data_IF_840674927004
#
_entry.id   IF_840674927004
#
_cell.length_a   1.000
_cell.length_b   1.000
_cell.length_c   1.000
_cell.angle_alpha   90.00
_cell.angle_beta   90.00
_cell.angle_gamma   90.00
#
_symmetry.space_group_name_H-M   'P 1'
#
loop_
_entity.id
_entity.type
_entity.pdbx_description
1 polymer ?
#
# COMPACT_ATOMS: atom_id res chain seq x y z
N UNK A 1 18.91 -34.35 -44.20
CA UNK A 1 19.00 -34.30 -43.13
C UNK A 1 19.14 -32.82 -42.33
N UNK A 2 17.81 -32.41 -41.29
CA UNK A 2 18.13 -31.70 -40.32
C UNK A 2 18.23 -31.61 -39.05
N UNK A 3 19.60 -30.64 -38.72
CA UNK A 3 19.99 -31.48 -37.73
C UNK A 3 18.95 -30.18 -36.51
N UNK A 4 18.33 -30.08 -35.62
CA UNK A 4 17.51 -29.39 -34.27
C UNK A 4 18.59 -28.82 -33.98
N UNK A 5 19.13 -27.58 -34.08
CA UNK A 5 20.02 -26.62 -33.18
C UNK A 5 19.07 -26.46 -31.95
N UNK A 6 19.78 -26.94 -30.87
CA UNK A 6 19.23 -26.36 -29.44
C UNK A 6 19.82 -25.61 -28.78
N UNK A 7 19.74 -24.38 -28.64
CA UNK A 7 20.38 -23.47 -27.76
C UNK A 7 19.84 -23.37 -26.42
N UNK A 8 20.98 -23.69 -24.98
CA UNK A 8 20.36 -23.42 -23.90
C UNK A 8 21.24 -22.08 -23.53
N UNK A 9 20.06 -21.11 -23.13
CA UNK A 9 20.37 -19.98 -22.37
C UNK A 9 19.78 -19.50 -21.26
N UNK A 10 20.20 -18.79 -20.40
CA UNK A 10 19.23 -18.64 -19.36
C UNK A 10 18.30 -17.26 -19.94
N UNK A 11 17.06 -17.17 -19.42
CA UNK A 11 16.04 -16.34 -19.74
C UNK A 11 14.73 -16.32 -18.33
N UNK A 12 15.00 -15.19 -18.32
CA UNK A 12 13.90 -14.51 -17.54
C UNK A 12 12.78 -14.25 -18.05
N UNK A 13 11.08 -14.94 -17.55
CA UNK A 13 9.98 -14.66 -17.62
C UNK A 13 9.47 -13.19 -17.35
N UNK A 14 9.21 -12.30 -17.64
CA UNK A 14 8.59 -11.04 -16.86
C UNK A 14 7.10 -11.08 -17.24
N UNK A 15 5.90 -11.21 -16.29
CA UNK A 15 5.17 -11.18 -16.57
C UNK A 15 5.05 -9.28 -16.36
N UNK A 16 3.79 -9.36 -17.66
CA UNK A 16 3.44 -7.61 -17.58
C UNK A 16 2.28 -7.07 -17.23
N UNK A 17 1.84 -6.03 -17.34
CA UNK A 17 0.74 -5.74 -17.12
C UNK A 17 -0.70 -5.87 -17.86
N UNK A 18 -1.36 -7.41 -17.62
CA UNK A 18 -2.07 -7.92 -17.69
C UNK A 18 -2.07 -9.58 -18.03
N UNK A 19 -0.88 -10.07 -17.62
CA UNK A 19 -0.63 -11.95 -17.17
C UNK A 19 -0.06 -11.81 -18.47
N UNK A 20 0.49 -11.59 -19.82
CA UNK A 20 0.96 -11.51 -20.46
C UNK A 20 2.94 -11.87 -20.13
N UNK A 21 3.12 -12.86 -20.99
CA UNK A 21 4.52 -13.64 -20.76
C UNK A 21 5.21 -12.72 -21.24
N UNK A 22 6.59 -12.52 -21.37
CA UNK A 22 7.20 -11.84 -21.95
C UNK A 22 8.53 -12.94 -21.54
N UNK A 23 9.59 -13.35 -22.48
CA UNK A 23 11.00 -13.81 -22.12
C UNK A 23 12.04 -12.39 -22.40
N UNK A 24 12.50 -11.83 -21.37
CA UNK A 24 13.64 -11.18 -21.73
C UNK A 24 14.72 -11.87 -20.95
N UNK A 25 15.76 -11.67 -21.65
CA UNK A 25 17.21 -12.31 -21.82
C UNK A 25 18.07 -11.53 -20.43
N UNK A 26 18.37 -12.63 -19.42
CA UNK A 26 19.06 -12.09 -18.39
C UNK A 26 18.63 -12.22 -16.79
N UNK A 27 19.10 -12.10 -15.72
CA UNK A 27 19.01 -12.21 -14.40
C UNK A 27 17.44 -11.88 -13.89
N UNK A 28 16.75 -11.90 -13.58
CA UNK A 28 15.59 -11.00 -12.93
C UNK A 28 16.14 -9.88 -12.13
N UNK A 29 15.57 -8.80 -12.40
CA UNK A 29 15.83 -7.53 -11.37
C UNK A 29 15.06 -7.75 -9.93
N UNK A 30 16.02 -7.73 -8.75
CA UNK A 30 15.66 -7.59 -7.33
C UNK A 30 14.62 -6.65 -7.07
N UNK A 31 13.02 -7.22 -7.35
CA UNK A 31 12.04 -6.27 -7.11
C UNK A 31 11.57 -6.44 -5.50
N UNK A 32 11.82 -5.20 -4.71
CA UNK A 32 11.59 -5.03 -3.49
C UNK A 32 10.39 -5.84 -3.20
N UNK A 33 9.75 -6.55 -2.42
CA UNK A 33 9.21 -7.90 -1.83
C UNK A 33 7.93 -6.78 -1.23
N UNK A 34 6.82 -6.90 -1.75
CA UNK A 34 5.59 -6.15 -1.14
C UNK A 34 5.00 -4.86 -1.48
N UNK A 35 3.86 -4.62 -1.83
CA UNK A 35 3.58 -3.21 -2.15
C UNK A 35 3.82 -1.61 -0.91
N UNK A 36 3.40 -0.94 -0.97
CA UNK A 36 3.70 0.19 -0.58
C UNK A 36 1.86 0.03 0.17
N UNK A 37 1.82 0.15 2.21
CA UNK A 37 0.48 0.18 2.64
C UNK A 37 -0.61 1.48 1.64
N UNK A 38 -1.69 1.04 1.81
CA UNK A 38 -2.64 1.74 1.02
C UNK A 38 -2.70 3.64 1.75
N UNK A 39 -2.20 2.98 3.08
CA UNK A 39 -2.45 4.54 4.15
C UNK A 39 -1.58 5.69 4.06
N UNK A 40 -0.13 4.98 3.65
CA UNK A 40 1.27 5.77 3.39
C UNK A 40 0.44 6.77 1.77
N UNK A 41 0.23 5.67 0.86
CA UNK A 41 -0.41 6.49 -0.25
C UNK A 41 -0.99 7.61 -0.25
N UNK A 42 -2.51 7.35 0.57
CA UNK A 42 -3.33 8.29 0.83
C UNK A 42 -2.88 9.46 1.82
N UNK A 43 -2.27 9.45 2.79
CA UNK A 43 -0.86 10.50 3.29
C UNK A 43 -0.61 10.84 2.30
N UNK A 44 0.28 10.85 1.72
CA UNK A 44 1.17 11.48 0.56
C UNK A 44 -0.15 12.15 -0.37
N UNK A 45 -0.91 11.77 -0.92
CA UNK A 45 -2.16 12.14 -1.81
C UNK A 45 -2.61 13.31 -1.30
N UNK A 46 -2.78 13.20 0.25
CA UNK A 46 -3.14 14.34 1.30
C UNK A 46 -2.63 15.49 1.02
N UNK A 47 -1.51 14.89 1.36
CA UNK A 47 -0.48 16.53 1.36
C UNK A 47 -0.10 17.10 -0.35
N UNK A 48 -0.08 16.30 -1.33
CA UNK A 48 -0.60 16.89 -2.99
C UNK A 48 -1.68 17.52 -2.24
N UNK A 49 -2.82 17.29 -2.19
CA UNK A 49 -4.35 17.87 -2.61
C UNK A 49 -4.12 19.21 -1.55
N UNK A 50 -3.57 19.33 -0.06
CA UNK A 50 -2.77 20.58 0.31
C UNK A 50 -2.43 21.10 -0.60
N UNK A 51 -1.25 20.95 -1.08
CA UNK A 51 -0.47 21.77 -2.27
C UNK A 51 -1.17 22.52 -3.09
N UNK A 52 -1.87 21.58 -3.99
CA UNK A 52 -2.61 22.19 -4.96
C UNK A 52 -3.67 23.35 -4.41
N UNK A 53 -3.87 23.12 -3.65
CA UNK A 53 -5.04 24.36 -3.21
C UNK A 53 -4.42 25.43 -2.40
N UNK A 54 -3.36 25.34 -1.31
CA UNK A 54 -2.28 26.38 -0.86
C UNK A 54 -2.20 27.20 -2.29
N UNK A 55 -1.55 26.37 -3.50
CA UNK A 55 -0.59 27.18 -4.55
C UNK A 55 -1.65 27.60 -5.63
N UNK A 56 -3.18 27.76 -4.94
CA UNK A 56 -4.37 28.51 -5.82
C UNK A 56 -4.77 27.51 -7.20
N UNK A 57 -4.07 26.02 -7.52
CA UNK A 57 -4.97 25.65 -8.77
C UNK A 57 -5.81 25.02 -8.27
N UNK A 58 -5.85 24.79 -7.76
CA UNK A 58 -7.78 24.36 -7.24
C UNK A 58 -8.07 24.77 -6.23
N UNK A 59 -9.13 25.48 -6.20
CA UNK A 59 -9.80 26.92 -5.43
C UNK A 59 -10.44 25.90 -3.76
N UNK A 60 -10.46 24.63 -3.91
CA UNK A 60 -11.72 23.77 -2.83
C UNK A 60 -11.58 22.31 -2.92
N UNK A 61 -11.68 21.51 -1.94
CA UNK A 61 -11.92 20.43 -1.92
C UNK A 61 -13.34 19.83 -2.49
N UNK A 62 -14.16 20.28 -2.70
CA UNK A 62 -15.31 20.00 -3.97
C UNK A 62 -14.91 20.26 -5.20
N UNK A 63 -14.14 20.52 -5.80
CA UNK A 63 -13.29 20.81 -6.86
C UNK A 63 -12.14 19.56 -7.29
N UNK A 64 -11.67 19.58 -5.85
CA UNK A 64 -10.33 18.82 -6.34
C UNK A 64 -11.28 17.15 -6.08
N UNK A 65 -12.38 16.80 -5.34
CA UNK A 65 -13.42 15.72 -5.79
C UNK A 65 -14.01 15.07 -7.12
N UNK A 66 -14.67 16.32 -7.76
CA UNK A 66 -14.71 16.53 -9.12
C UNK A 66 -13.37 16.26 -9.89
N UNK A 67 -12.93 16.38 -10.10
CA UNK A 67 -11.25 16.40 -10.73
C UNK A 67 -10.93 14.88 -10.44
N UNK A 68 -11.13 14.44 -8.97
CA UNK A 68 -10.57 13.26 -8.96
C UNK A 68 -11.40 12.25 -8.81
N UNK A 69 -12.99 12.58 -9.44
CA UNK A 69 -13.80 11.81 -9.63
C UNK A 69 -14.15 10.68 -8.74
N UNK A 70 -14.47 11.60 -7.24
CA UNK A 70 -14.43 10.90 -6.05
C UNK A 70 -15.86 11.58 -5.56
N UNK A 71 -16.13 10.99 -4.26
CA UNK A 71 -16.69 11.69 -3.52
C UNK A 71 -16.35 12.92 -2.77
N UNK A 72 -16.70 13.96 -2.50
CA UNK A 72 -16.53 15.54 -1.53
C UNK A 72 -16.02 14.50 -0.17
N UNK A 73 -17.24 14.00 0.16
CA UNK A 73 -16.94 13.45 1.75
C UNK A 73 -15.85 12.11 1.27
N UNK A 74 -15.26 11.70 0.66
CA UNK A 74 -14.31 10.69 0.29
C UNK A 74 -12.95 11.65 0.21
N UNK A 75 -12.85 12.84 -0.29
CA UNK A 75 -11.76 13.71 -0.28
C UNK A 75 -11.17 14.62 0.69
N UNK A 76 -12.88 14.38 1.06
CA UNK A 76 -12.50 14.92 2.98
C UNK A 76 -11.92 13.82 3.70
N UNK A 77 -12.14 13.17 3.55
CA UNK A 77 -11.61 11.36 4.53
C UNK A 77 -10.02 11.98 4.58
N UNK A 78 -9.78 11.70 2.83
CA UNK A 78 -8.22 11.89 2.66
C UNK A 78 -7.76 12.88 3.23
N UNK A 79 -7.97 14.19 2.90
CA UNK A 79 -7.59 14.99 3.43
C UNK A 79 -7.42 15.39 4.78
N UNK A 80 -8.11 14.53 6.05
CA UNK A 80 -8.04 14.72 7.16
C UNK A 80 -6.72 14.19 7.77
N UNK A 81 -6.13 13.13 7.25
CA UNK A 81 -4.82 12.75 7.11
C UNK A 81 -3.56 13.62 7.42
N UNK A 82 -3.71 14.51 6.68
CA UNK A 82 -2.99 16.21 6.84
C UNK A 82 -3.41 16.43 8.12
N UNK A 83 -4.36 16.45 9.06
CA UNK A 83 -4.44 16.44 10.33
C UNK A 83 -3.77 16.12 11.52
N UNK A 84 -2.96 15.04 11.50
CA UNK A 84 -2.51 13.81 12.29
C UNK A 84 -1.11 14.71 12.46
N UNK A 85 -0.45 14.77 13.68
CA UNK A 85 0.64 15.27 14.25
C UNK A 85 1.56 14.51 13.25
N UNK A 86 3.06 15.16 13.34
CA UNK A 86 3.86 15.00 12.31
C UNK A 86 4.48 14.14 12.42
N UNK A 87 4.81 13.54 14.15
CA UNK A 87 5.48 12.36 14.17
C UNK A 87 4.73 10.85 14.00
N UNK A 88 3.15 11.18 13.91
CA UNK A 88 2.35 9.97 13.13
C UNK A 88 2.53 9.89 11.85
N UNK A 89 2.96 11.24 11.17
CA UNK A 89 2.62 11.12 9.45
C UNK A 89 4.12 10.43 8.89
N UNK A 90 4.75 10.62 9.95
CA UNK A 90 5.94 10.01 9.45
C UNK A 90 6.32 8.37 10.08
N UNK A 91 5.45 8.17 10.99
CA UNK A 91 5.65 6.35 11.40
C UNK A 91 4.54 5.73 10.57
N UNK A 92 3.95 6.49 9.71
CA UNK A 92 2.89 6.38 8.83
C UNK A 92 3.58 6.01 7.11
N UNK A 93 4.44 6.71 6.91
CA UNK A 93 5.74 6.62 5.63
C UNK A 93 6.49 5.57 6.44
N UNK A 94 6.97 5.31 7.30
CA UNK A 94 7.77 4.31 7.52
C UNK A 94 7.25 2.73 7.84
N UNK A 95 6.15 2.67 7.37
CA UNK A 95 5.57 1.55 7.86
C UNK A 95 6.20 0.80 6.55
N UNK A 96 6.03 -1.05 7.37
CA UNK A 96 6.96 -1.82 6.55
C UNK A 96 5.79 -2.09 5.24
N UNK A 97 6.57 -2.32 4.06
CA UNK A 97 5.81 -3.21 2.69
C UNK A 97 4.81 -4.00 2.88
N UNK A 98 3.48 -3.85 2.65
CA UNK A 98 2.36 -5.24 2.63
C UNK A 98 3.07 -6.21 1.91
N UNK A 99 3.44 -7.58 2.58
CA UNK A 99 3.45 -8.28 1.41
C UNK A 99 2.39 -9.21 1.19
N UNK A 100 2.45 -9.43 0.21
CA UNK A 100 0.58 -10.06 -0.48
C UNK A 100 1.23 -11.78 0.02
N UNK A 101 0.56 -12.55 1.13
CA UNK A 101 0.75 -14.17 1.41
C UNK A 101 0.36 -14.87 0.02
N UNK A 102 1.68 -15.47 -0.11
CA UNK A 102 2.01 -16.73 -1.27
C UNK A 102 1.81 -16.16 -2.29
N UNK A 103 2.99 -15.59 -3.26
CA UNK A 103 2.88 -16.01 -4.50
C UNK A 103 2.76 -17.71 -4.60
N UNK A 104 2.01 -18.12 -5.54
CA UNK A 104 1.80 -19.39 -5.90
C UNK A 104 2.72 -20.40 -6.48
N UNK A 105 3.63 -21.08 -5.44
CA UNK A 105 4.81 -21.92 -5.86
C UNK A 105 4.07 -22.98 -6.73
N UNK A 106 4.56 -23.29 -7.63
CA UNK A 106 3.46 -24.27 -8.24
C UNK A 106 3.47 -25.80 -7.57
N UNK A 107 2.87 -26.78 -7.77
CA UNK A 107 2.55 -28.32 -8.07
C UNK A 107 2.27 -28.36 -6.73
N UNK A 108 1.03 -28.08 -6.20
CA UNK A 108 -0.06 -29.19 -5.61
C UNK A 108 -1.30 -28.82 -5.57
N UNK A 109 -2.18 -30.08 -5.95
CA UNK A 109 -3.52 -29.67 -6.27
C UNK A 109 -4.25 -30.17 -5.32
N UNK A 110 -3.82 -29.33 -3.84
CA UNK A 110 -4.76 -29.42 -2.67
C UNK A 110 -5.15 -28.16 -2.54
N UNK A 111 -6.61 -28.06 -2.14
CA UNK A 111 -7.19 -26.66 -1.95
C UNK A 111 -6.81 -26.01 -0.64
N UNK A 112 -5.54 -25.92 -0.24
CA UNK A 112 -5.87 -25.35 1.26
C UNK A 112 -6.27 -24.36 1.14
N UNK A 113 -6.33 -23.70 3.14
CA UNK A 113 -7.87 -22.74 3.54
C UNK A 113 -7.24 -21.29 2.85
N UNK A 114 -8.05 -21.20 2.13
CA UNK A 114 -7.84 -19.61 1.36
C UNK A 114 -8.14 -18.61 2.91
N UNK A 115 -6.78 -18.55 3.20
CA UNK A 115 -6.05 -17.54 4.05
C UNK A 115 -5.85 -15.95 3.78
N UNK A 116 -6.69 -15.13 4.30
CA UNK A 116 -6.69 -13.66 3.43
C UNK A 116 -5.12 -13.42 3.64
N UNK A 117 -4.26 -13.13 3.53
CA UNK A 117 -3.30 -12.76 3.44
C UNK A 117 -2.68 -11.70 2.39
N UNK A 118 -2.74 -10.26 2.59
CA UNK A 118 -2.40 -8.85 1.71
C UNK A 118 -2.99 -8.21 2.30
N UNK A 119 -3.63 -8.09 3.34
CA UNK A 119 -4.60 -6.74 4.18
C UNK A 119 -3.44 -5.45 4.77
N UNK A 120 -3.61 -4.18 4.41
CA UNK A 120 -2.42 -3.56 5.05
C UNK A 120 -2.71 -3.75 6.68
N UNK A 121 -1.33 -3.29 7.03
CA UNK A 121 -1.19 -3.80 8.68
C UNK A 121 -2.34 -2.78 9.40
N UNK A 122 -2.09 -1.55 8.98
CA UNK A 122 -3.31 -0.26 9.46
C UNK A 122 -3.99 -0.10 8.67
N UNK A 123 -5.46 0.23 8.79
CA UNK A 123 -6.33 0.62 7.99
C UNK A 123 -6.75 2.36 7.63
N UNK A 124 -7.40 2.91 6.67
CA UNK A 124 -7.42 4.18 6.84
C UNK A 124 -8.68 4.48 8.27
N UNK A 125 -9.83 3.53 7.71
CA UNK A 125 -10.81 3.63 8.62
C UNK A 125 -10.68 3.69 10.34
N UNK A 126 -9.44 3.20 10.77
CA UNK A 126 -8.79 3.21 11.73
C UNK A 126 -7.84 4.45 12.29
N UNK A 127 -7.13 4.81 11.46
CA UNK A 127 -6.67 6.25 11.75
C UNK A 127 -7.84 6.88 11.70
N UNK A 128 -8.51 7.48 10.66
CA UNK A 128 -9.65 8.32 10.98
C UNK A 128 -10.27 9.11 11.88
N UNK A 129 -10.42 8.40 13.14
CA UNK A 129 -10.60 8.76 14.17
C UNK A 129 -9.50 9.59 15.14
N UNK A 130 -8.48 9.49 14.88
CA UNK A 130 -7.53 9.75 15.18
C UNK A 130 -7.25 11.27 14.27
N UNK A 131 -6.85 11.30 13.39
CA UNK A 131 -7.04 12.08 12.32
C UNK A 131 -8.24 13.35 12.56
N UNK A 132 -9.09 13.19 13.64
CA UNK A 132 -10.44 14.05 13.84
C UNK A 132 -10.03 14.57 15.25
N UNK A 133 -9.23 13.90 15.73
CA UNK A 133 -9.31 14.54 17.13
C UNK A 133 -8.13 15.81 16.99
N UNK A 134 -8.38 16.90 17.51
CA UNK A 134 -7.74 18.26 16.83
C UNK A 134 -6.69 18.20 18.06
N UNK A 135 -6.28 17.47 19.87
CA UNK A 135 -5.25 17.08 20.54
C UNK A 135 -4.35 16.38 19.90
N UNK A 136 -3.46 17.17 20.01
CA UNK A 136 -2.02 16.27 19.16
C UNK A 136 -1.90 14.67 20.67
N UNK A 137 -1.67 15.31 21.43
CA UNK A 137 -1.40 13.87 23.07
C UNK A 137 -2.80 13.36 23.11
N UNK A 138 -4.12 13.30 22.82
CA UNK A 138 -5.06 12.44 22.46
C UNK A 138 -4.75 11.97 21.05
N UNK A 139 -4.55 12.19 20.42
CA UNK A 139 -4.22 11.44 18.78
C UNK A 139 -2.46 10.72 19.15
N UNK A 140 -1.79 11.29 20.19
CA UNK A 140 -0.38 9.79 20.58
C UNK A 140 -1.08 8.82 21.35
N UNK A 141 -1.85 8.83 22.54
CA UNK A 141 -2.66 7.97 22.82
C UNK A 141 -2.96 6.77 21.76
N UNK A 142 -3.97 7.63 21.26
CA UNK A 142 -5.05 6.52 20.24
C UNK A 142 -4.02 5.84 19.18
N UNK A 143 -3.17 6.17 18.58
CA UNK A 143 -1.85 5.71 17.73
C UNK A 143 -1.19 4.92 18.21
N UNK A 144 -1.04 4.94 19.92
CA UNK A 144 -0.04 3.96 20.29
C UNK A 144 -0.63 2.92 20.72
N UNK A 145 -1.81 2.90 21.05
CA UNK A 145 -3.39 2.34 21.41
C UNK A 145 -3.42 1.21 19.35
N UNK A 146 -3.34 1.69 18.77
CA UNK A 146 -3.60 1.27 17.59
C UNK A 146 -2.54 0.34 16.91
N UNK A 147 -1.55 0.91 17.45
CA UNK A 147 -0.16 -0.16 16.86
C UNK A 147 -0.33 -1.20 18.06
N UNK A 148 -0.04 -0.93 19.16
CA UNK A 148 0.18 -2.35 20.51
C UNK A 148 -1.86 -3.53 19.51
N UNK A 149 -2.53 -3.22 19.26
CA UNK A 149 -3.79 -3.95 18.77
C UNK A 149 -3.16 -4.45 17.43
N UNK A 150 -3.11 -3.47 16.64
CA UNK A 150 -1.78 -4.35 15.20
C UNK A 150 -1.02 -5.33 15.54
N UNK A 151 -0.03 -5.04 16.21
CA UNK A 151 0.57 -6.11 16.80
C UNK A 151 0.37 -7.53 17.09
N UNK A 152 -0.67 -7.31 18.12
CA UNK A 152 -1.09 -8.29 18.60
C UNK A 152 -2.05 -9.44 17.66
N UNK A 153 -2.22 -8.38 16.43
CA UNK A 153 -2.74 -9.45 15.21
C UNK A 153 -2.54 -10.40 14.23
N UNK A 154 -0.91 -10.18 14.67
CA UNK A 154 -0.07 -10.53 13.67
C UNK A 154 0.33 -11.74 14.52
N UNK A 155 0.04 -12.93 14.30
CA UNK A 155 0.59 -14.19 14.74
C UNK A 155 2.27 -14.57 14.76
N UNK A 156 3.19 -14.17 15.91
CA UNK A 156 4.13 -14.50 15.57
C UNK A 156 4.76 -15.88 15.16
N UNK A 157 5.23 -15.78 13.61
CA UNK A 157 5.20 -16.72 13.11
C UNK A 157 6.97 -16.56 13.49
N UNK A 158 7.31 -16.96 15.21
CA UNK A 158 8.90 -17.42 15.24
C UNK A 158 9.50 -18.94 14.82
N UNK A 159 10.85 -18.67 14.14
CA UNK A 159 11.55 -19.25 13.68
C UNK A 159 11.97 -20.37 15.23
#
# INVERSE_FOLDING_TARGET
MNSKLTVNRSFHVQTRRNGSKSLAEGKAPTKPQGRVPRITRLLALAHRCRDLVRDGVIINQSELAHYGQISTTRMSQIMWLDNLAPEIQEQILDLPRTIRGHERSGATNDPGPRTIQGRDAILEREVRPIAKTLDWDDQRKMWADLLHRSQASSPTKQI
#
